data_IF_530551649426
#
_entry.id   IF_530551649426
#
_cell.length_a   1.000
_cell.length_b   1.000
_cell.length_c   1.000
_cell.angle_alpha   90.00
_cell.angle_beta   90.00
_cell.angle_gamma   90.00
#
_symmetry.space_group_name_H-M   'P 1'
#
loop_
_entity.id
_entity.type
_entity.pdbx_description
1 polymer ?
#
# COMPACT_ATOMS: atom_id res chain seq x y z
N UNK A 1 36.45 15.27 6.28
CA UNK A 1 35.55 14.27 5.92
C UNK A 1 34.05 14.14 6.97
N UNK A 2 33.24 14.07 6.31
CA UNK A 2 31.85 14.39 6.77
C UNK A 2 31.50 12.44 7.22
N UNK A 3 31.38 12.09 8.44
CA UNK A 3 31.10 10.76 8.71
C UNK A 3 29.70 10.55 8.04
N UNK A 4 29.78 9.46 6.71
CA UNK A 4 28.84 9.18 6.57
C UNK A 4 28.22 8.12 7.40
N UNK A 5 26.98 8.48 7.23
CA UNK A 5 26.07 7.63 8.67
C UNK A 5 26.66 6.04 8.34
N UNK A 6 26.44 5.07 9.41
CA UNK A 6 27.24 4.04 9.18
C UNK A 6 25.82 3.35 8.81
N UNK A 7 25.72 2.40 7.39
CA UNK A 7 24.65 1.55 6.72
C UNK A 7 24.84 0.08 7.48
N UNK A 8 23.57 -0.30 8.48
CA UNK A 8 23.53 -1.79 8.71
C UNK A 8 22.74 -2.42 7.27
N UNK A 9 23.12 -3.62 7.30
CA UNK A 9 21.99 -4.45 6.72
C UNK A 9 20.65 -4.39 7.67
N UNK A 10 19.65 -4.93 6.74
CA UNK A 10 18.41 -4.64 7.10
C UNK A 10 17.64 -6.16 6.91
N UNK A 11 17.33 -6.89 7.87
CA UNK A 11 16.77 -7.76 7.79
C UNK A 11 15.35 -8.61 6.55
N UNK A 12 14.79 -9.10 5.95
CA UNK A 12 13.42 -9.34 5.82
C UNK A 12 12.31 -9.81 6.60
N UNK A 13 11.24 -9.61 6.56
CA UNK A 13 10.12 -10.06 7.30
C UNK A 13 9.13 -10.68 6.38
N UNK A 14 8.98 -12.18 6.34
CA UNK A 14 8.36 -12.10 5.22
C UNK A 14 6.89 -12.05 5.12
N UNK A 15 6.16 -11.73 6.03
CA UNK A 15 4.84 -11.18 6.01
C UNK A 15 5.04 -9.79 5.66
N UNK A 16 5.81 -9.14 5.34
CA UNK A 16 5.50 -7.80 4.96
C UNK A 16 6.67 -7.08 3.30
N UNK A 17 6.24 -6.97 2.26
CA UNK A 17 6.64 -6.65 1.26
C UNK A 17 7.64 -5.76 1.52
N UNK A 18 6.99 -4.40 2.40
CA UNK A 18 8.29 -3.60 2.44
C UNK A 18 9.18 -3.45 3.17
N UNK A 19 9.22 -4.69 4.11
CA UNK A 19 10.95 -4.99 4.37
C UNK A 19 11.65 -6.01 3.88
N UNK A 20 11.09 -6.34 2.43
CA UNK A 20 12.11 -6.80 1.60
C UNK A 20 12.52 -5.71 0.67
N UNK A 21 11.25 -5.05 0.51
CA UNK A 21 12.42 -3.61 -0.47
C UNK A 21 13.57 -2.92 0.09
N UNK A 22 13.15 -2.85 1.51
CA UNK A 22 13.98 -2.24 2.17
C UNK A 22 15.77 -2.95 2.52
N UNK A 23 15.45 -3.97 2.67
CA UNK A 23 16.17 -4.95 2.71
C UNK A 23 16.99 -4.96 1.18
N UNK A 24 16.19 -4.95 0.26
CA UNK A 24 16.76 -5.28 -0.92
C UNK A 24 17.75 -3.46 -1.43
N UNK A 25 16.87 -2.56 -1.56
CA UNK A 25 17.39 -1.37 -1.12
C UNK A 25 18.81 -1.17 -0.38
N UNK A 26 18.57 -1.66 1.04
CA UNK A 26 19.76 -1.37 1.76
C UNK A 26 20.50 -2.38 1.39
N UNK A 27 20.64 -3.51 0.41
CA UNK A 27 21.56 -3.88 0.13
C UNK A 27 22.20 -3.58 -1.02
N UNK A 28 21.51 -3.17 -2.16
CA UNK A 28 22.46 -2.44 -2.89
C UNK A 28 23.37 -1.13 -2.68
N UNK A 29 22.74 -0.61 -1.46
CA UNK A 29 23.46 0.51 -0.93
C UNK A 29 24.72 0.24 -0.28
N UNK A 30 24.75 -1.09 -0.01
CA UNK A 30 26.38 -1.60 1.08
C UNK A 30 26.79 -2.20 0.07
N UNK A 31 26.72 -2.46 -1.61
CA UNK A 31 27.15 -3.62 -1.92
C UNK A 31 28.80 -3.62 -2.03
N UNK A 32 29.41 -2.99 -1.93
CA UNK A 32 30.73 -2.92 -2.23
C UNK A 32 31.58 -3.31 -0.73
N UNK A 33 31.33 -2.72 0.16
CA UNK A 33 32.09 -3.08 1.59
C UNK A 33 31.06 -4.53 1.90
N UNK A 34 29.90 -5.00 1.66
CA UNK A 34 29.60 -6.57 1.62
C UNK A 34 30.45 -7.84 0.83
N UNK A 35 30.98 -6.80 -0.47
CA UNK A 35 31.25 -8.00 -1.40
C UNK A 35 33.05 -7.82 -0.68
N UNK A 36 33.45 -6.56 -0.09
CA UNK A 36 34.85 -6.71 0.39
C UNK A 36 35.02 -7.45 1.65
N UNK A 37 33.81 -7.17 2.94
CA UNK A 37 34.15 -8.01 3.80
C UNK A 37 33.57 -9.67 3.46
N UNK A 38 32.78 -9.85 2.56
CA UNK A 38 32.57 -11.78 1.96
C UNK A 38 33.84 -12.27 1.96
N UNK A 39 34.51 -11.21 0.84
CA UNK A 39 35.50 -11.87 0.22
C UNK A 39 36.54 -12.26 1.26
N UNK A 40 36.78 -11.31 2.68
CA UNK A 40 37.62 -12.00 3.64
C UNK A 40 37.63 -13.07 4.69
N UNK A 41 35.73 -12.59 4.85
CA UNK A 41 35.05 -13.35 6.09
C UNK A 41 34.80 -14.68 5.91
N UNK A 42 34.16 -15.19 4.68
CA UNK A 42 33.41 -16.43 4.26
C UNK A 42 33.83 -16.37 2.51
N UNK A 43 34.49 -16.79 2.71
CA UNK A 43 35.15 -17.02 0.92
C UNK A 43 34.57 -18.30 0.10
N UNK A 44 33.88 -19.29 0.80
CA UNK A 44 32.58 -20.61 0.45
C UNK A 44 31.38 -19.90 0.51
N UNK A 45 30.75 -18.66 0.97
CA UNK A 45 29.70 -17.95 0.33
C UNK A 45 29.64 -17.51 -1.09
N UNK A 46 28.85 -17.79 -2.17
CA UNK A 46 28.87 -17.72 -3.44
C UNK A 46 28.23 -16.00 -3.43
N UNK A 47 29.27 -15.37 -3.76
CA UNK A 47 28.68 -13.83 -3.92
C UNK A 47 27.60 -13.96 -5.29
N UNK A 48 26.85 -13.22 -5.52
CA UNK A 48 25.48 -12.62 -6.30
C UNK A 48 26.19 -12.46 -7.48
N UNK A 49 26.10 -13.16 -8.55
CA UNK A 49 26.56 -12.45 -10.33
C UNK A 49 25.97 -11.28 -10.46
N UNK A 50 26.79 -10.42 -11.75
CA UNK A 50 26.23 -9.34 -11.84
C UNK A 50 24.99 -9.55 -12.35
N UNK A 51 24.69 -10.23 -12.93
CA UNK A 51 22.94 -9.88 -13.35
C UNK A 51 22.23 -10.02 -12.15
N UNK A 52 22.14 -10.91 -10.81
CA UNK A 52 21.10 -10.55 -9.95
C UNK A 52 21.71 -9.55 -9.48
N UNK A 53 22.67 -8.59 -9.18
CA UNK A 53 22.53 -7.35 -8.64
C UNK A 53 22.06 -6.17 -9.81
N UNK A 54 21.92 -6.34 -10.79
CA UNK A 54 21.45 -5.94 -11.89
C UNK A 54 19.61 -6.05 -11.60
N UNK A 55 19.50 -7.21 -11.45
CA UNK A 55 17.85 -7.91 -11.14
C UNK A 55 17.56 -7.58 -9.79
N UNK A 56 17.99 -6.95 -9.04
CA UNK A 56 17.62 -6.12 -7.19
C UNK A 56 17.77 -4.94 -7.57
N UNK A 57 18.18 -4.05 -8.33
CA UNK A 57 18.12 -2.95 -8.65
C UNK A 57 16.67 -3.05 -9.68
N UNK A 58 16.52 -3.65 -10.57
CA UNK A 58 15.19 -3.27 -11.16
C UNK A 58 14.07 -3.59 -10.23
N UNK A 59 14.34 -4.56 -9.53
CA UNK A 59 12.92 -4.54 -8.75
C UNK A 59 12.75 -3.59 -7.63
N UNK A 60 13.86 -3.48 -6.99
CA UNK A 60 13.74 -1.85 -6.42
C UNK A 60 12.82 -0.91 -6.85
N UNK A 61 13.74 -0.22 -8.63
CA UNK A 61 13.02 0.70 -9.20
C UNK A 61 11.46 0.39 -9.58
N UNK A 62 11.03 -0.60 -9.83
CA UNK A 62 9.92 -0.79 -9.85
C UNK A 62 9.14 -1.16 -8.68
N UNK A 63 9.35 -1.12 -7.14
CA UNK A 63 8.87 -1.43 -5.80
C UNK A 63 8.85 0.25 -5.75
N UNK A 64 9.59 1.05 -6.08
CA UNK A 64 9.57 2.55 -5.81
C UNK A 64 8.36 3.35 -5.60
N UNK A 65 7.94 3.41 -6.50
CA UNK A 65 6.59 4.06 -6.46
C UNK A 65 5.50 3.70 -5.66
N UNK A 66 5.43 2.46 -5.52
CA UNK A 66 4.64 2.05 -4.17
C UNK A 66 4.69 1.76 -2.80
N UNK A 67 5.95 1.94 -2.87
CA UNK A 67 6.69 2.66 -1.46
C UNK A 67 6.42 3.87 -1.50
N UNK A 68 6.63 5.11 -1.81
CA UNK A 68 5.93 6.22 -2.18
C UNK A 68 4.68 5.88 -1.58
N UNK A 69 3.84 5.48 -2.43
CA UNK A 69 2.00 6.20 -2.57
C UNK A 69 1.84 5.51 -1.41
N UNK A 70 2.44 4.00 -0.88
CA UNK A 70 1.96 3.88 0.79
C UNK A 70 2.57 4.21 1.42
N UNK A 71 3.72 4.99 1.67
CA UNK A 71 4.29 6.19 2.70
C UNK A 71 3.25 7.36 2.71
N UNK A 72 2.91 8.01 1.35
CA UNK A 72 2.18 9.17 1.50
C UNK A 72 1.18 8.88 1.79
N UNK A 73 0.15 7.59 1.64
CA UNK A 73 -1.09 7.76 2.34
C UNK A 73 -1.05 7.10 3.81
N UNK A 74 -0.05 6.77 4.30
CA UNK A 74 -0.36 6.07 6.02
C UNK A 74 -0.19 7.58 6.32
N UNK A 75 0.37 8.35 6.23
CA UNK A 75 0.73 9.94 6.57
C UNK A 75 -0.44 10.61 6.52
N UNK A 76 -1.32 11.01 5.85
CA UNK A 76 -2.13 11.40 5.50
C UNK A 76 -4.10 11.00 5.69
N UNK A 77 -4.26 10.47 6.83
CA UNK A 77 -5.73 10.26 6.60
C UNK A 77 -6.81 10.56 6.47
N UNK A 78 -7.06 11.88 6.55
CA UNK A 78 -7.75 12.89 5.59
C UNK A 78 -7.99 12.90 4.39
N UNK A 79 -6.82 13.10 3.78
CA UNK A 79 -6.37 13.60 2.71
C UNK A 79 -6.23 12.14 1.58
N UNK A 80 -6.07 10.92 2.50
CA UNK A 80 -5.51 10.05 1.68
C UNK A 80 -7.06 9.66 0.35
N UNK A 81 -8.39 9.92 1.07
CA UNK A 81 -9.08 9.41 0.11
C UNK A 81 -9.59 10.45 -1.20
N UNK A 82 -9.15 11.99 -1.12
CA UNK A 82 -8.94 12.97 -2.33
C UNK A 82 -7.96 11.98 -2.95
N UNK A 83 -6.90 11.80 -2.96
CA UNK A 83 -5.71 11.28 -3.31
C UNK A 83 -5.49 10.03 -3.82
N UNK A 84 -6.31 9.17 -3.64
CA UNK A 84 -6.66 7.66 -4.07
C UNK A 84 -6.86 7.25 -5.46
N UNK A 85 -7.54 8.34 -5.84
CA UNK A 85 -7.44 8.02 -7.62
C UNK A 85 -6.44 7.99 -8.06
N UNK A 86 -6.13 9.62 -7.83
CA UNK A 86 -4.40 10.16 -8.67
C UNK A 86 -3.63 8.95 -8.25
N UNK A 87 -3.44 8.32 -7.31
CA UNK A 87 -2.15 7.82 -7.12
C UNK A 87 -2.46 6.00 -7.35
N UNK A 88 -3.52 5.68 -7.73
CA UNK A 88 -3.87 4.62 -8.73
C UNK A 88 -3.92 4.67 -9.70
N UNK A 89 -3.94 5.62 -10.24
CA UNK A 89 -3.72 6.32 -11.79
C UNK A 89 -2.41 6.19 -11.72
N UNK A 90 -1.61 7.07 -10.98
CA UNK A 90 0.03 7.19 -11.30
C UNK A 90 0.64 5.82 -11.19
N UNK A 91 0.77 4.90 -10.44
CA UNK A 91 0.96 3.78 -10.08
C UNK A 91 0.68 2.83 -10.93
N UNK A 92 -0.95 2.76 -11.93
CA UNK A 92 -1.13 2.05 -13.18
C UNK A 92 0.11 3.09 -14.70
N UNK A 93 0.14 3.99 -14.61
CA UNK A 93 1.17 4.56 -15.45
C UNK A 93 2.61 4.47 -15.17
N UNK A 94 3.30 5.09 -14.11
CA UNK A 94 4.18 4.50 -13.82
C UNK A 94 4.64 2.67 -13.98
N UNK A 95 4.18 1.78 -13.74
CA UNK A 95 3.94 0.48 -13.97
C UNK A 95 4.15 0.15 -15.35
N UNK A 96 2.99 0.43 -16.28
CA UNK A 96 2.81 0.30 -17.57
C UNK A 96 3.85 1.06 -18.52
N UNK A 97 4.93 1.92 -17.95
CA UNK A 97 5.84 2.72 -18.48
C UNK A 97 6.92 1.72 -18.41
N UNK A 98 7.21 1.33 -17.63
CA UNK A 98 8.25 0.16 -17.17
C UNK A 98 7.87 -0.86 -17.80
N UNK A 99 6.78 -1.80 -18.14
CA UNK A 99 6.44 -2.82 -18.87
C UNK A 99 7.19 -2.42 -20.34
N UNK A 100 7.41 -1.31 -21.24
CA UNK A 100 7.49 -0.84 -21.78
C UNK A 100 8.99 -0.98 -22.59
N UNK A 101 9.56 -1.00 -21.73
CA UNK A 101 11.04 -1.37 -21.50
C UNK A 101 11.66 -2.57 -21.94
N UNK A 102 12.64 -2.55 -23.34
CA UNK A 102 12.83 -3.58 -23.67
C UNK A 102 14.25 -4.34 -23.32
N UNK A 103 15.00 -3.43 -22.98
CA UNK A 103 15.85 -4.01 -21.69
C UNK A 103 15.64 -4.58 -20.21
N UNK A 104 14.94 -5.48 -19.74
CA UNK A 104 14.14 -5.74 -18.23
C UNK A 104 14.27 -7.05 -18.58
N UNK A 105 14.95 -7.62 -17.38
CA UNK A 105 15.35 -9.43 -16.84
C UNK A 105 13.91 -10.08 -16.67
N UNK A 106 13.87 -11.09 -17.78
CA UNK A 106 12.72 -12.00 -17.91
C UNK A 106 12.09 -12.04 -16.11
N UNK A 107 12.64 -12.15 -15.03
CA UNK A 107 12.09 -12.09 -13.80
C UNK A 107 10.93 -11.27 -13.04
N UNK A 108 12.24 -9.90 -13.64
CA UNK A 108 11.28 -8.55 -13.43
C UNK A 108 9.83 -8.12 -14.31
N UNK A 109 9.89 -8.60 -15.36
CA UNK A 109 9.12 -8.63 -16.47
C UNK A 109 7.68 -9.15 -16.12
N UNK A 110 8.20 -10.47 -15.25
CA UNK A 110 6.63 -10.87 -14.91
C UNK A 110 6.26 -10.58 -13.71
N UNK A 111 7.00 -10.02 -12.79
CA UNK A 111 6.49 -9.24 -11.47
C UNK A 111 5.93 -7.98 -11.76
N UNK A 112 6.21 -7.31 -13.19
CA UNK A 112 5.60 -5.84 -13.71
C UNK A 112 4.52 -6.39 -14.44
N UNK A 113 4.11 -7.98 -14.77
CA UNK A 113 2.49 -7.73 -15.57
C UNK A 113 1.82 -8.35 -14.31
N UNK A 114 2.50 -9.17 -13.21
CA UNK A 114 1.53 -9.45 -12.16
C UNK A 114 1.12 -8.19 -11.38
N UNK A 115 1.98 -7.20 -10.71
CA UNK A 115 1.71 -6.25 -10.10
C UNK A 115 0.64 -5.31 -11.42
N UNK A 116 0.77 -4.91 -12.67
CA UNK A 116 -0.41 -4.81 -13.56
C UNK A 116 -1.34 -5.15 -13.47
N UNK A 117 -1.72 -6.47 -13.38
CA UNK A 117 -2.70 -7.18 -13.62
C UNK A 117 -3.38 -7.07 -12.16
N UNK A 118 -2.91 -6.91 -11.13
CA UNK A 118 -3.23 -6.34 -9.52
C UNK A 118 -4.23 -5.67 -9.50
N UNK A 119 -2.92 -4.05 -10.18
CA UNK A 119 -3.77 -3.14 -10.38
C UNK A 119 -5.03 -2.63 -10.72
N UNK A 120 -4.70 -3.50 -12.55
CA UNK A 120 -6.18 -3.21 -12.61
C UNK A 120 -7.14 -4.01 -11.91
N UNK A 121 -7.16 -4.91 -11.66
CA UNK A 121 -7.99 -5.64 -10.91
C UNK A 121 -8.88 -4.97 -9.52
N UNK A 122 -7.59 -4.38 -8.77
CA UNK A 122 -8.12 -4.07 -7.55
C UNK A 122 -8.46 -2.45 -7.89
N UNK A 123 -8.08 -1.31 -8.76
CA UNK A 123 -8.57 -0.16 -8.74
C UNK A 123 -8.84 0.19 -10.24
N UNK A 124 -9.40 -0.56 -11.22
CA UNK A 124 -9.58 -1.19 -12.50
C UNK A 124 -10.86 0.24 -12.51
N UNK A 125 -12.08 0.21 -11.19
CA UNK A 125 -12.72 0.49 -10.78
C UNK A 125 -13.18 1.78 -9.82
N UNK A 126 -11.63 1.66 -9.35
CA UNK A 126 -11.46 3.34 -8.21
C UNK A 126 -12.75 4.28 -8.48
N UNK A 127 -12.73 4.73 -9.52
CA UNK A 127 -13.61 5.84 -10.02
C UNK A 127 -15.39 5.79 -9.97
N UNK A 128 -15.76 4.36 -10.02
CA UNK A 128 -16.81 4.44 -9.51
C UNK A 128 -17.36 4.27 -7.61
N UNK A 129 -16.07 4.28 -6.89
CA UNK A 129 -16.79 4.48 -5.49
C UNK A 129 -16.30 5.57 -5.10
N UNK A 130 -18.03 5.99 -5.02
CA UNK A 130 -18.72 7.43 -4.57
C UNK A 130 -17.67 8.14 -3.61
N UNK A 131 -17.76 7.69 -2.87
CA UNK A 131 -16.90 8.28 -1.51
C UNK A 131 -15.51 8.86 -1.79
N UNK A 132 -14.49 8.11 -3.00
CA UNK A 132 -13.19 8.53 -3.91
C UNK A 132 -13.52 9.42 -4.59
N UNK A 133 -14.30 8.97 -5.31
CA UNK A 133 -14.80 10.20 -6.57
C UNK A 133 -15.47 11.82 -6.03
N UNK A 134 -15.99 11.56 -5.22
CA UNK A 134 -16.85 12.44 -4.36
C UNK A 134 -15.65 13.50 -3.44
N UNK A 135 -14.65 12.99 -2.74
CA UNK A 135 -13.71 13.24 -2.06
C UNK A 135 -12.47 14.18 -3.35
N UNK A 136 -12.10 13.23 -4.36
CA UNK A 136 -11.27 14.01 -5.52
C UNK A 136 -11.79 14.96 -6.27
N UNK A 137 -13.49 15.38 -6.43
CA UNK A 137 -14.13 16.12 -6.98
C UNK A 137 -14.17 17.42 -6.32
N UNK A 138 -14.31 17.17 -5.12
CA UNK A 138 -13.83 18.66 -3.50
C UNK A 138 -12.67 19.01 -3.53
N UNK A 139 -11.56 18.32 -3.79
CA UNK A 139 -10.38 18.59 -3.53
C UNK A 139 -9.74 19.66 -4.67
N UNK A 140 -9.90 21.08 -4.76
CA UNK A 140 -9.58 21.97 -5.58
C UNK A 140 -7.93 21.35 -6.36
N UNK A 141 -7.17 20.57 -5.47
CA UNK A 141 -5.81 20.01 -6.56
C UNK A 141 -5.98 19.34 -7.56
N UNK A 142 -6.99 18.28 -7.59
CA UNK A 142 -6.79 17.50 -8.07
C UNK A 142 -8.80 17.87 -9.32
N UNK A 143 -8.88 18.62 -9.50
CA UNK A 143 -9.95 19.28 -10.34
C UNK A 143 -10.29 18.82 -11.63
N UNK A 144 -8.75 18.82 -12.72
CA UNK A 144 -8.83 18.61 -13.71
C UNK A 144 -8.21 17.00 -13.55
N UNK A 145 -7.43 16.64 -12.88
CA UNK A 145 -6.38 15.37 -13.22
C UNK A 145 -7.05 13.88 -12.16
N UNK A 146 -8.12 13.93 -11.49
CA UNK A 146 -8.85 13.23 -11.01
C UNK A 146 -9.43 12.08 -11.60
N UNK A 147 -10.37 12.32 -12.14
CA UNK A 147 -10.80 12.17 -13.24
C UNK A 147 -11.14 12.04 -14.37
N UNK A 148 -11.09 10.85 -15.49
CA UNK A 148 -11.11 10.66 -16.68
C UNK A 148 -12.20 10.69 -17.26
N UNK A 149 -12.69 10.02 -16.87
CA UNK A 149 -14.48 9.71 -17.42
C UNK A 149 -15.35 10.93 -16.77
N UNK A 150 -15.64 11.63 -17.81
CA UNK A 150 -16.59 13.18 -17.29
C UNK A 150 -17.58 13.08 -16.97
N UNK A 151 -17.99 11.69 -17.03
CA UNK A 151 -19.26 10.86 -16.26
C UNK A 151 -19.46 10.78 -14.94
N UNK A 152 -18.34 10.60 -14.56
CA UNK A 152 -17.70 9.74 -12.93
C UNK A 152 -17.70 11.12 -12.56
N UNK A 153 -16.94 12.27 -13.26
CA UNK A 153 -17.30 13.54 -12.51
C UNK A 153 -18.26 14.39 -12.53
N UNK A 154 -19.53 14.77 -13.42
CA UNK A 154 -20.63 14.76 -13.28
C UNK A 154 -21.69 14.52 -12.70
N UNK A 155 -21.33 12.87 -12.21
CA UNK A 155 -21.96 11.95 -11.34
C UNK A 155 -21.77 12.36 -9.84
N UNK A 156 -20.38 12.79 -9.23
CA UNK A 156 -19.97 13.12 -7.98
C UNK A 156 -20.40 14.39 -7.78
N UNK A 157 -20.28 15.57 -8.96
CA UNK A 157 -20.83 16.80 -8.59
C UNK A 157 -22.30 17.08 -8.23
N UNK A 158 -22.54 16.03 -9.36
CA UNK A 158 -24.50 16.18 -8.85
C UNK A 158 -25.05 15.30 -7.62
N UNK A 159 -24.15 14.40 -7.23
CA UNK A 159 -24.61 14.13 -5.67
C UNK A 159 -24.02 14.77 -4.62
N UNK A 160 -22.69 15.70 -4.85
CA UNK A 160 -22.07 16.66 -3.99
C UNK A 160 -23.17 17.90 -3.63
N UNK A 161 -23.80 18.51 -4.58
CA UNK A 161 -24.56 19.40 -4.83
C UNK A 161 -26.09 19.03 -4.00
N UNK A 162 -26.69 17.48 -4.55
CA UNK A 162 -27.70 17.23 -3.89
C UNK A 162 -27.62 16.89 -1.80
N UNK A 163 -26.39 16.87 -1.63
CA UNK A 163 -25.98 16.21 -0.25
C UNK A 163 -25.83 17.72 0.41
N UNK A 164 -25.47 18.56 -0.47
CA UNK A 164 -25.03 20.39 0.03
C UNK A 164 -26.38 21.10 -0.10
N UNK A 165 -27.70 20.95 -0.89
CA UNK A 165 -28.86 21.10 -0.90
C UNK A 165 -29.97 20.41 0.39
N UNK A 166 -29.38 18.91 0.42
CA UNK A 166 -30.68 18.39 1.98
C UNK A 166 -29.53 19.06 3.11
N UNK A 167 -28.19 18.91 3.32
CA UNK A 167 -27.56 19.84 4.63
C UNK A 167 -27.86 21.09 4.89
N UNK A 168 -28.45 22.17 3.66
CA UNK A 168 -28.45 23.66 3.70
C UNK A 168 -30.28 23.38 4.62
N UNK A 169 -30.86 22.82 4.01
CA UNK A 169 -32.50 22.70 4.65
C UNK A 169 -32.32 22.15 6.21
N UNK A 170 -31.33 21.42 6.71
CA UNK A 170 -31.08 20.94 8.04
C UNK A 170 -30.58 21.84 8.90
N UNK A 171 -29.85 22.71 8.64
CA UNK A 171 -29.18 23.56 8.89
C UNK A 171 -29.30 25.48 9.00
N UNK A 172 -30.80 24.99 8.53
CA UNK A 172 -31.70 26.29 9.15
C UNK A 172 -31.98 26.33 11.01
N UNK A 173 -31.26 27.41 11.41
CA UNK A 173 -31.80 27.75 12.73
C UNK A 173 -32.90 27.29 12.49
N UNK A 174 -33.15 26.84 14.48
CA UNK A 174 -34.92 26.62 14.25
C UNK A 174 -35.33 28.27 14.84
N UNK A 175 -36.68 28.77 14.61
CA UNK A 175 -36.71 30.08 15.10
C UNK A 175 -36.60 30.29 16.71
N UNK A 176 -36.09 31.35 17.44
CA UNK A 176 -35.14 31.94 18.29
C UNK A 176 -36.49 31.56 19.22
N UNK A 177 -36.49 29.96 19.93
CA UNK A 177 -37.03 30.14 21.32
C UNK A 177 -35.77 29.80 21.93
N UNK A 178 -36.04 30.56 23.41
CA UNK A 178 -34.55 31.57 24.14
C UNK A 178 -34.44 29.98 25.24
N UNK A 179 -33.10 30.32 25.65
CA UNK A 179 -32.26 29.55 26.36
C UNK A 179 -32.76 28.70 27.47
N UNK A 180 -33.31 27.62 28.23
CA UNK A 180 -32.95 26.70 29.00
C UNK A 180 -31.51 25.82 29.37
N UNK A 181 -30.64 26.22 29.90
CA UNK A 181 -29.50 25.33 30.22
C UNK A 181 -30.03 24.21 30.82
N UNK A 182 -29.56 23.18 29.61
CA UNK A 182 -28.85 21.94 30.25
C UNK A 182 -27.46 21.56 29.94
N UNK A 183 -26.49 21.11 30.52
CA UNK A 183 -25.11 20.40 30.26
C UNK A 183 -24.88 19.25 29.46
N UNK A 184 -24.92 19.06 28.74
CA UNK A 184 -24.48 17.65 28.38
C UNK A 184 -23.65 16.80 27.45
N UNK A 185 -22.55 16.72 28.41
CA UNK A 185 -21.53 16.06 27.93
C UNK A 185 -20.83 15.25 26.28
N UNK A 186 -20.18 16.28 25.69
CA UNK A 186 -19.80 16.22 24.80
C UNK A 186 -18.90 14.15 24.72
N UNK A 187 -19.60 13.37 23.99
CA UNK A 187 -19.17 11.88 23.70
C UNK A 187 -18.38 12.13 22.37
N UNK A 188 -17.32 11.92 22.04
CA UNK A 188 -16.54 11.86 20.53
C UNK A 188 -17.40 10.31 20.07
N UNK A 189 -17.67 10.67 19.17
CA UNK A 189 -17.79 9.76 18.18
C UNK A 189 -16.63 8.64 17.54
N UNK A 190 -16.74 7.25 17.80
CA UNK A 190 -15.43 6.63 18.41
C UNK A 190 -14.45 6.55 16.55
N UNK A 191 -13.40 6.18 17.11
CA UNK A 191 -12.10 6.47 16.39
C UNK A 191 -12.17 5.01 15.29
N UNK A 192 -12.61 5.74 14.07
CA UNK A 192 -12.39 4.44 13.01
C UNK A 192 -11.03 3.74 13.04
N UNK A 193 -11.27 2.69 13.05
CA UNK A 193 -9.86 1.84 13.12
C UNK A 193 -8.85 2.44 11.85
N UNK A 194 -7.16 2.00 12.35
CA UNK A 194 -6.13 2.44 11.67
C UNK A 194 -6.05 1.66 10.00
N UNK A 195 -6.56 2.45 9.19
CA UNK A 195 -5.89 1.92 7.61
C UNK A 195 -4.88 1.42 7.39
N UNK A 196 -4.06 1.05 8.22
CA UNK A 196 -3.14 -0.27 8.10
C UNK A 196 -3.80 -1.21 8.01
N UNK A 197 -4.58 -1.87 8.53
CA UNK A 197 -5.48 -3.11 8.22
C UNK A 197 -5.99 -3.65 7.02
N UNK A 198 -5.91 -2.32 6.30
CA UNK A 198 -6.94 -2.58 4.55
C UNK A 198 -5.92 -3.08 3.95
N UNK A 199 -4.63 -2.95 4.03
CA UNK A 199 -3.20 -3.21 3.25
C UNK A 199 -2.37 -4.79 3.76
N UNK A 200 -2.26 -4.94 4.61
CA UNK A 200 -1.47 -5.79 5.51
C UNK A 200 -2.31 -7.50 5.31
N UNK A 201 -3.38 -7.70 4.46
CA UNK A 201 -4.05 -8.76 4.49
C UNK A 201 -3.79 -9.52 2.94
N UNK A 202 -3.84 -8.59 1.92
CA UNK A 202 -4.35 -9.28 0.88
C UNK A 202 -3.41 -9.24 -0.62
N UNK A 203 -2.16 -8.69 -0.46
CA UNK A 203 -1.48 -9.03 -1.79
C UNK A 203 -0.32 -9.83 -2.29
N UNK A 204 -0.14 -10.91 -1.12
CA UNK A 204 0.17 -12.16 -1.51
C UNK A 204 -0.55 -13.34 -0.69
N UNK A 205 -1.07 -14.18 -1.15
CA UNK A 205 -1.99 -15.64 -0.67
C UNK A 205 -0.76 -16.13 0.37
N UNK A 206 -2.16 -16.54 1.53
CA UNK A 206 -1.77 -17.45 2.73
C UNK A 206 -1.53 -18.94 1.68
N UNK A 207 0.10 -19.25 1.65
CA UNK A 207 0.07 -20.27 0.99
C UNK A 207 -0.38 -21.73 2.58
N UNK A 208 -1.23 -22.21 2.09
CA UNK A 208 -1.97 -23.18 3.07
C UNK A 208 -0.38 -24.09 3.68
N UNK A 209 -0.50 -23.88 4.64
CA UNK A 209 0.52 -24.76 5.87
C UNK A 209 -0.33 -26.35 5.51
N UNK A 210 0.73 -27.69 5.33
CA UNK A 210 -0.50 -28.99 5.60
C UNK A 210 -0.12 -29.18 7.30
N UNK A 211 -1.62 -29.29 7.22
CA UNK A 211 -2.09 -30.00 9.01
C UNK A 211 -0.83 -30.95 9.71
N UNK A 212 0.13 -30.20 10.11
CA UNK A 212 1.40 -31.18 11.06
C UNK A 212 0.51 -31.91 12.14
N UNK A 213 -0.28 -32.97 12.08
CA UNK A 213 -0.66 -34.28 13.16
C UNK A 213 0.47 -34.12 14.18
N UNK A 214 0.80 -34.08 15.11
CA UNK A 214 1.67 -33.97 15.89
C UNK A 214 1.17 -35.56 16.68
N UNK A 215 2.63 -36.74 16.84
CA UNK A 215 1.92 -38.15 17.37
C UNK A 215 2.70 -37.71 18.98
N UNK A 216 1.64 -37.58 19.83
CA UNK A 216 2.09 -38.29 20.88
C UNK A 216 0.17 -38.01 21.80
N UNK A 217 -0.59 -38.83 22.17
CA UNK A 217 -1.22 -39.40 23.08
C UNK A 217 -0.91 -40.63 23.41
N UNK A 218 -0.05 -41.34 24.33
CA UNK A 218 -0.10 -41.72 25.52
C UNK A 218 -0.61 -42.83 25.63
N UNK A 219 -0.01 -44.12 25.05
CA UNK A 219 -0.21 -45.25 25.91
C UNK A 219 -0.95 -45.40 27.78
N UNK A 220 -1.73 -45.81 27.56
CA UNK A 220 -2.23 -46.58 28.89
C UNK A 220 -3.69 -47.29 28.52
N UNK A 221 -3.93 -48.49 28.48
CA UNK A 221 -4.28 -49.78 29.46
C UNK A 221 -5.60 -50.08 28.88
N UNK A 222 -5.89 -51.34 29.10
CA UNK A 222 -6.93 -52.35 29.44
C UNK A 222 -7.66 -53.29 28.20
N UNK A 223 -6.86 -54.61 28.05
CA UNK A 223 -7.39 -55.31 28.73
C UNK A 223 -8.77 -56.27 28.31
N UNK A 224 -8.88 -57.47 27.69
CA UNK A 224 -9.87 -57.98 27.42
C UNK A 224 -11.30 -58.57 26.98
N UNK A 225 -11.35 -59.80 26.03
CA UNK A 225 -12.58 -60.11 25.26
C UNK A 225 -11.92 -60.94 24.11
#
# INVERSE_FOLDING_TARGET
>A
MGLQPQLRLKQDIATRWHSTYFMMRRFTEVKEPLISTLALVNTQLTALSLEEWKIINEVCEVLQPFEEVTVDLSLERFVADSKAILMARGLQRATAHRQKRSSIHKPVREMINILMAELTKRFGGIEQVNVLAEAASLDLRFKKHAIIHEKHEQDAVTRVVGLVAVASRVARPPPLATPSTEEGEMTHPPILPRIQFLWSGQILGASHQPEATDPKSRDRGNVGG
#
